data_IF_268021188946
#
_entry.id   IF_268021188946
#
_cell.length_a   1.000
_cell.length_b   1.000
_cell.length_c   1.000
_cell.angle_alpha   90.00
_cell.angle_beta   90.00
_cell.angle_gamma   90.00
#
_symmetry.space_group_name_H-M   'P 1'
#
loop_
_entity.id
_entity.type
_entity.pdbx_description
1 polymer ?
#
# COMPACT_ATOMS: atom_id res chain seq x y z
N UNK A 1 -29.14 -21.05 -10.98
CA UNK A 1 -28.98 -20.90 -9.90
C UNK A 1 -29.27 -21.79 -8.53
N UNK A 2 -29.05 -22.86 -8.84
CA UNK A 2 -28.36 -24.24 -8.10
C UNK A 2 -27.06 -24.42 -7.78
N UNK A 3 -26.73 -24.08 -8.91
CA UNK A 3 -24.90 -24.37 -8.75
C UNK A 3 -24.16 -22.68 -8.19
N UNK A 4 -24.57 -21.71 -8.74
CA UNK A 4 -24.21 -20.65 -8.46
C UNK A 4 -24.71 -20.48 -6.66
N UNK A 5 -25.52 -20.99 -6.13
CA UNK A 5 -25.86 -21.14 -4.60
C UNK A 5 -24.74 -21.84 -4.13
N UNK A 6 -24.74 -23.29 -4.20
CA UNK A 6 -23.60 -23.72 -3.53
C UNK A 6 -22.10 -23.52 -4.43
N UNK A 7 -21.73 -22.56 -5.37
CA UNK A 7 -20.56 -21.89 -5.40
C UNK A 7 -20.41 -20.75 -4.11
N UNK A 8 -21.38 -19.95 -3.79
CA UNK A 8 -21.89 -19.05 -3.09
C UNK A 8 -21.54 -19.56 -1.68
N UNK A 9 -22.51 -20.67 -1.55
CA UNK A 9 -22.11 -20.99 -0.07
C UNK A 9 -20.28 -21.92 -0.34
N UNK A 10 -19.67 -22.51 -1.18
CA UNK A 10 -18.67 -23.01 -1.49
C UNK A 10 -17.46 -21.96 -0.52
N UNK A 11 -17.57 -20.24 -1.88
CA UNK A 11 -16.80 -19.32 -1.35
C UNK A 11 -17.01 -18.98 -0.02
N UNK A 12 -17.93 -18.94 0.53
CA UNK A 12 -18.36 -18.57 2.01
C UNK A 12 -17.37 -19.74 2.77
N UNK A 13 -17.69 -21.03 2.67
CA UNK A 13 -16.88 -21.59 3.52
C UNK A 13 -15.56 -21.90 3.48
N UNK A 14 -14.37 -21.03 2.14
CA UNK A 14 -13.12 -21.20 1.63
C UNK A 14 -13.13 -19.95 2.60
N UNK A 15 -13.72 -18.84 2.84
CA UNK A 15 -13.72 -17.60 3.19
C UNK A 15 -13.54 -17.77 5.12
N UNK A 16 -14.44 -18.59 5.63
CA UNK A 16 -14.58 -18.73 6.95
C UNK A 16 -13.09 -19.83 7.54
N UNK A 17 -13.00 -20.47 6.10
CA UNK A 17 -11.82 -21.63 6.66
C UNK A 17 -10.65 -20.85 6.76
N UNK A 18 -10.28 -19.60 5.69
CA UNK A 18 -9.06 -18.68 5.85
C UNK A 18 -9.11 -18.13 6.96
N UNK A 19 -10.47 -17.18 7.32
CA UNK A 19 -9.95 -16.30 8.60
C UNK A 19 -9.95 -17.33 9.64
N UNK A 20 -10.19 -18.47 9.95
CA UNK A 20 -9.65 -19.46 10.97
C UNK A 20 -8.76 -19.67 10.80
N UNK A 21 -8.05 -19.85 10.05
CA UNK A 21 -6.76 -20.47 9.70
C UNK A 21 -5.64 -18.98 10.32
N UNK A 22 -5.81 -17.84 9.94
CA UNK A 22 -5.57 -16.42 10.16
C UNK A 22 -5.26 -16.16 11.40
N UNK A 23 -7.09 -16.57 12.05
CA UNK A 23 -7.18 -16.20 13.70
C UNK A 23 -6.12 -17.44 14.48
N UNK A 24 -6.11 -18.31 14.09
CA UNK A 24 -5.74 -19.34 14.77
C UNK A 24 -3.38 -18.73 14.69
N UNK A 25 -3.59 -18.91 13.48
CA UNK A 25 -2.05 -18.35 13.59
C UNK A 25 -1.70 -17.20 14.09
N UNK A 26 -2.91 -16.00 14.53
CA UNK A 26 -2.28 -14.82 15.17
C UNK A 26 -2.31 -14.98 16.55
N UNK A 27 -3.08 -16.35 17.02
CA UNK A 27 -3.01 -16.44 18.69
C UNK A 27 -1.99 -17.19 18.83
N UNK A 28 -1.33 -18.20 17.88
CA UNK A 28 -0.22 -18.88 18.00
C UNK A 28 1.17 -17.96 18.16
N UNK A 29 1.12 -16.75 17.18
CA UNK A 29 1.86 -16.13 17.05
C UNK A 29 2.18 -15.37 18.75
N UNK A 30 0.76 -15.32 19.36
CA UNK A 30 0.48 -14.08 20.51
C UNK A 30 0.78 -15.12 21.65
N UNK A 31 0.94 -16.64 21.44
CA UNK A 31 1.54 -17.53 22.28
C UNK A 31 3.20 -17.85 22.43
N UNK A 32 3.66 -17.47 23.54
CA UNK A 32 5.21 -17.84 23.46
C UNK A 32 6.07 -16.70 24.22
N UNK A 33 7.19 -16.85 24.46
CA UNK A 33 7.91 -16.16 25.54
C UNK A 33 7.42 -14.28 24.96
N UNK A 34 7.34 -14.04 26.32
CA UNK A 34 7.32 -12.34 26.14
C UNK A 34 8.36 -11.36 26.02
N UNK A 35 8.41 -10.38 25.26
CA UNK A 35 9.55 -9.37 24.94
C UNK A 35 9.68 -8.93 26.57
N UNK A 36 10.95 -8.00 26.40
CA UNK A 36 11.19 -7.25 27.46
C UNK A 36 10.13 -6.32 28.56
N UNK A 37 9.90 -6.77 29.06
CA UNK A 37 8.87 -6.42 30.40
C UNK A 37 8.44 -4.88 30.67
N UNK A 38 9.23 -4.44 30.27
CA UNK A 38 8.80 -2.87 30.32
C UNK A 38 8.27 -2.07 28.71
N UNK A 39 8.28 -3.35 28.02
CA UNK A 39 7.45 -3.22 26.41
C UNK A 39 6.27 -3.90 26.49
N UNK A 40 6.46 -4.93 27.22
CA UNK A 40 4.59 -5.66 27.48
C UNK A 40 4.08 -5.25 28.23
N UNK A 41 4.42 -4.87 29.29
CA UNK A 41 4.30 -3.53 30.58
C UNK A 41 3.04 -2.52 29.66
N UNK A 42 3.92 -1.75 28.95
CA UNK A 42 3.17 -0.56 28.31
C UNK A 42 2.30 -1.14 27.32
N UNK A 43 2.22 -1.79 26.34
CA UNK A 43 1.43 -2.69 25.45
C UNK A 43 -0.01 -2.63 26.94
N UNK A 44 0.22 -3.82 27.31
CA UNK A 44 -0.97 -4.28 28.62
C UNK A 44 -1.55 -3.08 29.12
N UNK A 45 -0.68 -1.72 29.85
CA UNK A 45 -1.59 -0.61 30.52
C UNK A 45 -2.22 -0.04 29.52
N UNK A 46 -1.66 0.20 28.14
CA UNK A 46 -2.39 0.52 27.20
C UNK A 46 -3.20 0.42 26.45
N UNK A 47 -3.89 -1.27 26.72
CA UNK A 47 -4.68 -1.96 25.95
C UNK A 47 -5.75 -1.84 27.61
N UNK A 48 -5.58 -2.25 28.59
CA UNK A 48 -6.51 -2.02 29.92
C UNK A 48 -7.07 -0.71 29.95
N UNK A 49 -6.58 0.46 29.86
CA UNK A 49 -6.84 1.99 29.83
C UNK A 49 -8.35 2.05 28.80
N UNK A 50 -7.59 1.49 27.66
CA UNK A 50 -8.80 1.16 26.51
C UNK A 50 -10.12 0.73 26.89
N UNK A 51 -9.70 -0.85 27.42
CA UNK A 51 -10.54 -1.42 27.67
C UNK A 51 -11.56 -1.15 28.54
N UNK A 52 -11.48 -0.37 29.61
CA UNK A 52 -12.02 0.54 30.48
C UNK A 52 -12.89 1.86 30.30
N UNK A 53 -12.44 2.40 29.35
CA UNK A 53 -12.69 4.03 28.65
C UNK A 53 -14.08 3.14 27.69
N UNK A 54 -13.79 1.83 27.45
CA UNK A 54 -14.35 1.15 26.23
C UNK A 54 -15.86 0.79 27.10
N UNK A 55 -15.71 -0.21 28.14
CA UNK A 55 -16.94 -0.58 29.24
C UNK A 55 -17.68 0.76 29.86
N UNK A 56 -17.06 1.41 30.25
CA UNK A 56 -17.68 2.93 30.50
C UNK A 56 -18.63 3.44 29.62
N UNK A 57 -17.97 3.60 28.43
CA UNK A 57 -18.89 4.35 27.55
C UNK A 57 -20.08 3.21 26.80
N UNK A 58 -19.94 2.17 26.87
CA UNK A 58 -20.74 1.21 26.67
C UNK A 58 -22.31 1.31 27.64
N UNK A 59 -21.60 0.89 28.54
CA UNK A 59 -22.41 0.87 29.95
C UNK A 59 -23.41 2.56 29.93
N UNK A 60 -22.70 3.41 29.17
CA UNK A 60 -23.28 4.71 29.21
C UNK A 60 -24.31 4.61 27.74
N UNK A 61 -23.77 3.86 26.90
CA UNK A 61 -24.72 3.59 25.37
C UNK A 61 -25.74 2.65 25.63
N UNK A 62 -25.90 1.81 26.71
CA UNK A 62 -26.96 1.16 27.12
C UNK A 62 -28.35 1.62 27.34
N UNK A 63 -27.98 2.76 27.99
CA UNK A 63 -29.07 3.45 28.32
C UNK A 63 -30.09 4.26 27.08
N UNK A 64 -29.35 4.23 25.92
CA UNK A 64 -30.19 4.27 24.67
C UNK A 64 -31.06 3.55 24.19
N UNK A 65 -32.09 3.95 23.34
CA UNK A 65 -32.83 2.67 22.64
C UNK A 65 -32.54 3.22 20.89
N UNK A 66 -33.10 2.16 20.37
CA UNK A 66 -32.89 2.06 19.10
C UNK A 66 -31.71 2.17 17.84
N UNK A 67 -31.64 3.07 16.86
CA UNK A 67 -30.59 3.35 16.00
C UNK A 67 -29.41 4.49 16.76
N UNK A 68 -30.06 4.92 18.27
CA UNK A 68 -29.05 5.88 18.41
C UNK A 68 -28.04 5.01 19.42
N UNK A 69 -28.61 3.51 20.07
CA UNK A 69 -27.41 2.95 20.81
C UNK A 69 -26.47 2.13 19.62
N UNK A 70 -26.54 2.33 18.30
CA UNK A 70 -25.69 1.79 17.68
C UNK A 70 -24.83 2.90 17.37
N UNK A 71 -25.05 3.97 17.34
CA UNK A 71 -24.24 5.59 17.07
C UNK A 71 -23.51 5.16 18.17
N UNK A 72 -24.29 5.28 19.30
CA UNK A 72 -23.29 4.97 20.88
C UNK A 72 -22.12 4.37 20.99
N UNK A 73 -22.63 3.15 20.76
CA UNK A 73 -21.85 1.82 20.42
C UNK A 73 -20.68 2.29 19.47
N UNK A 74 -20.89 3.10 18.41
CA UNK A 74 -19.46 3.32 17.32
C UNK A 74 -18.78 4.03 18.44
N UNK A 75 -19.48 5.55 19.32
CA UNK A 75 -18.96 6.70 19.50
C UNK A 75 -17.77 5.75 20.57
N UNK A 76 -18.36 5.08 21.25
CA UNK A 76 -17.83 3.94 22.70
C UNK A 76 -16.72 3.57 22.25
N UNK A 77 -16.39 2.64 20.91
CA UNK A 77 -15.93 2.15 20.12
C UNK A 77 -14.55 3.27 19.63
N UNK A 78 -14.89 4.08 19.00
CA UNK A 78 -13.92 5.09 18.87
C UNK A 78 -13.14 6.05 19.71
N UNK A 79 -13.66 5.96 21.01
CA UNK A 79 -13.30 6.59 21.96
C UNK A 79 -12.09 5.70 22.50
N UNK A 80 -12.42 4.56 23.08
CA UNK A 80 -11.53 3.53 23.47
C UNK A 80 -9.90 3.45 22.68
N UNK A 81 -10.45 3.57 20.99
CA UNK A 81 -9.38 3.50 19.91
C UNK A 81 -8.40 4.56 19.95
N UNK A 82 -9.08 5.43 20.61
CA UNK A 82 -8.32 7.18 20.60
C UNK A 82 -7.69 6.77 21.57
N UNK A 83 -8.32 6.44 23.00
CA UNK A 83 -7.46 6.23 24.40
C UNK A 83 -6.29 5.39 24.25
N UNK A 84 -6.24 3.84 23.50
CA UNK A 84 -5.28 3.41 22.59
C UNK A 84 -4.13 4.29 22.05
N UNK A 85 -4.75 4.61 21.38
CA UNK A 85 -3.63 5.37 20.50
C UNK A 85 -2.67 6.47 21.03
N UNK A 86 -3.42 7.08 22.17
CA UNK A 86 -2.53 8.02 23.40
C UNK A 86 -1.70 7.67 23.41
N UNK A 87 -1.79 6.51 24.22
CA UNK A 87 -0.34 5.70 24.87
C UNK A 87 0.20 4.63 23.92
N UNK A 88 -0.49 4.48 22.53
CA UNK A 88 0.84 3.64 21.39
C UNK A 88 2.00 4.44 21.14
N UNK A 89 2.73 3.91 21.05
CA UNK A 89 4.35 3.87 20.76
C UNK A 89 4.30 3.34 19.43
N UNK A 90 4.33 4.65 18.80
CA UNK A 90 4.80 3.94 17.07
C UNK A 90 5.73 3.57 16.67
N UNK A 91 6.52 1.93 16.29
CA UNK A 91 7.39 1.65 15.89
C UNK A 91 7.81 0.74 14.52
N UNK A 92 9.00 0.20 14.40
CA UNK A 92 9.25 -0.48 12.89
C UNK A 92 8.18 -1.32 12.84
N UNK A 93 7.93 -2.26 14.21
CA UNK A 93 6.58 -3.40 14.16
C UNK A 93 5.46 -3.06 13.09
N UNK A 94 4.78 -1.58 13.73
CA UNK A 94 3.71 -1.07 13.42
C UNK A 94 3.92 -0.65 11.13
N UNK A 95 5.28 -0.03 11.31
CA UNK A 95 5.37 0.13 10.22
C UNK A 95 5.70 -0.80 8.92
N UNK A 96 6.33 -2.33 9.79
CA UNK A 96 6.58 -2.99 8.25
C UNK A 96 4.47 -3.75 8.25
N UNK A 97 4.38 -3.54 9.32
CA UNK A 97 2.95 -4.34 8.97
C UNK A 97 1.76 -3.61 7.83
N UNK A 98 1.91 -2.21 8.06
CA UNK A 98 1.41 -1.47 7.80
C UNK A 98 1.25 -1.57 6.13
N UNK A 99 2.96 -1.00 6.12
CA UNK A 99 3.62 -1.64 4.52
C UNK A 99 2.97 -3.01 3.83
N UNK A 100 3.42 -3.66 4.32
CA UNK A 100 3.14 -4.92 4.20
C UNK A 100 1.53 -5.29 3.66
N UNK A 101 0.45 -4.83 4.32
CA UNK A 101 -1.10 -4.79 4.00
C UNK A 101 -1.06 -3.83 3.39
N UNK A 102 -1.03 -2.64 3.49
CA UNK A 102 -0.70 -1.77 2.20
C UNK A 102 -0.42 -2.17 0.98
N UNK A 103 0.71 -2.46 0.96
CA UNK A 103 1.28 -3.03 -0.77
C UNK A 103 0.04 -3.95 -1.37
N UNK A 104 -0.77 -4.74 -0.63
CA UNK A 104 -1.35 -5.55 -1.10
C UNK A 104 -2.80 -5.02 -0.95
N UNK A 105 -2.94 -4.41 0.01
CA UNK A 105 -4.38 -3.79 -0.27
C UNK A 105 -4.87 -2.78 -1.23
N UNK A 106 -3.41 -1.58 -1.68
CA UNK A 106 -3.71 -0.35 -2.47
C UNK A 106 -3.93 -1.34 -4.11
N UNK A 107 -3.09 -2.79 -4.32
CA UNK A 107 -3.26 -3.04 -5.32
C UNK A 107 -4.99 -4.01 -5.13
N UNK A 108 -5.58 -4.29 -4.83
CA UNK A 108 -6.76 -5.37 -4.52
C UNK A 108 -7.55 -3.91 -5.06
N UNK A 109 -7.83 -2.68 -4.16
CA UNK A 109 -8.37 -1.92 -4.45
C UNK A 109 -8.54 -1.21 -6.00
N UNK A 110 -7.27 -1.14 -5.98
CA UNK A 110 -6.64 -0.43 -8.02
C UNK A 110 -7.40 -1.62 -8.58
N UNK A 111 -7.29 -2.67 -8.53
CA UNK A 111 -7.60 -3.81 -9.33
C UNK A 111 -9.41 -4.01 -9.65
N UNK A 112 -10.25 -3.56 -8.18
CA UNK A 112 -11.06 -3.92 -8.10
C UNK A 112 -11.59 -2.75 -8.75
N UNK A 113 -11.30 -2.05 -8.46
CA UNK A 113 -11.77 -0.09 -9.73
C UNK A 113 -11.81 0.41 -10.81
N UNK A 114 -10.71 -0.70 -11.44
CA UNK A 114 -10.50 -0.90 -12.69
C UNK A 114 -11.79 -1.91 -13.19
N UNK A 115 -11.58 -2.71 -12.88
CA UNK A 115 -12.52 -4.05 -12.99
C UNK A 115 -14.28 -3.06 -13.01
N UNK A 116 -14.37 -2.69 -12.03
CA UNK A 116 -15.40 -2.12 -12.25
C UNK A 116 -15.55 -0.44 -13.41
N UNK A 117 -14.72 0.46 -13.83
CA UNK A 117 -14.80 1.51 -14.39
C UNK A 117 -14.31 1.10 -16.04
N UNK A 118 -13.22 0.18 -16.29
CA UNK A 118 -12.73 -0.33 -17.36
C UNK A 118 -12.72 -2.13 -17.79
N UNK A 119 -13.41 -2.64 -16.91
CA UNK A 119 -13.65 -4.19 -17.04
C UNK A 119 -12.27 -4.72 -17.36
N UNK A 120 -11.12 -4.21 -17.12
CA UNK A 120 -9.74 -4.21 -17.11
C UNK A 120 -9.15 -4.91 -15.90
N UNK A 121 -8.33 -6.32 -16.23
CA UNK A 121 -7.54 -6.33 -15.08
C UNK A 121 -6.14 -6.83 -15.50
N UNK A 122 -5.74 -5.51 -15.22
CA UNK A 122 -4.29 -4.99 -15.46
C UNK A 122 -3.67 -5.36 -13.77
N UNK A 123 -2.23 -6.48 -13.95
CA UNK A 123 -1.60 -6.82 -12.55
C UNK A 123 -0.35 -5.20 -12.78
N UNK A 124 -0.31 -5.03 -11.71
CA UNK A 124 -0.23 -3.45 -11.21
C UNK A 124 0.82 -3.45 -10.10
N UNK A 125 1.23 -4.96 -9.86
CA UNK A 125 2.05 -5.34 -9.09
C UNK A 125 3.43 -4.59 -9.03
N UNK A 126 4.51 -3.76 -7.71
CA UNK A 126 5.50 -3.04 -7.71
C UNK A 126 6.70 -4.05 -7.67
N UNK A 127 6.34 -5.49 -7.50
CA UNK A 127 7.75 -6.45 -7.40
C UNK A 127 7.45 -7.76 -7.74
N UNK A 128 8.63 -8.95 -7.74
CA UNK A 128 8.64 -9.98 -8.49
C UNK A 128 8.02 -10.91 -7.71
N UNK A 129 8.09 -10.96 -6.15
CA UNK A 129 7.70 -12.01 -5.42
C UNK A 129 6.67 -11.94 -5.11
N UNK A 130 5.22 -11.97 -5.23
CA UNK A 130 4.20 -11.63 -4.02
C UNK A 130 3.48 -10.55 -4.38
N UNK A 131 2.17 -10.18 -3.89
CA UNK A 131 1.04 -9.76 -4.93
C UNK A 131 1.91 -8.34 -3.55
N UNK A 132 2.84 -7.71 -4.07
CA UNK A 132 3.23 -6.24 -3.38
C UNK A 132 3.37 -4.75 -4.23
N UNK A 133 2.74 -3.66 -3.90
CA UNK A 133 3.70 -2.41 -4.94
C UNK A 133 4.12 -1.80 -3.68
N UNK A 134 4.99 -1.30 -3.75
CA UNK A 134 5.87 -0.16 -3.17
C UNK A 134 5.36 0.83 -3.10
N UNK A 135 4.63 1.18 -4.18
CA UNK A 135 4.19 2.76 -3.98
C UNK A 135 2.87 3.03 -2.94
N UNK A 136 2.43 1.79 -2.94
CA UNK A 136 0.78 1.84 -2.05
C UNK A 136 1.61 1.87 -0.45
N UNK A 137 2.32 0.69 -0.40
CA UNK A 137 3.35 0.30 0.88
C UNK A 137 3.59 1.54 1.28
N UNK A 138 4.14 2.16 0.67
CA UNK A 138 4.71 3.38 1.27
C UNK A 138 3.81 4.45 1.43
N UNK A 139 2.89 4.25 0.24
CA UNK A 139 1.71 5.79 0.72
C UNK A 139 0.88 5.18 2.03
N UNK A 140 0.44 4.15 2.38
CA UNK A 140 -0.15 3.61 3.55
C UNK A 140 0.64 4.01 4.75
N UNK A 141 2.18 3.83 4.71
CA UNK A 141 3.34 4.44 5.76
C UNK A 141 3.46 5.71 6.11
N UNK A 142 3.47 6.44 5.05
CA UNK A 142 4.07 7.61 5.13
C UNK A 142 2.38 8.53 5.86
N UNK A 143 1.32 8.15 4.84
CA UNK A 143 -0.03 8.54 5.75
C UNK A 143 -0.61 8.04 7.14
N UNK A 144 0.33 6.96 7.19
CA UNK A 144 -0.07 6.53 9.27
C UNK A 144 1.16 7.99 10.01
N UNK A 145 2.56 7.57 9.17
CA UNK A 145 3.08 8.61 10.35
C UNK A 145 2.77 9.53 10.47
N UNK A 146 2.16 10.67 9.04
CA UNK A 146 1.80 11.72 9.26
C UNK A 146 0.74 11.90 9.75
N UNK A 147 -0.53 11.08 9.60
CA UNK A 147 -1.93 10.84 10.45
C UNK A 147 -1.51 11.08 11.69
N UNK A 148 -0.35 9.84 12.52
CA UNK A 148 -0.47 10.10 13.61
C UNK A 148 0.09 11.09 14.49
N UNK A 149 1.43 11.73 13.76
CA UNK A 149 1.79 13.09 14.00
C UNK A 149 0.81 14.21 13.69
N UNK A 150 -0.15 13.96 12.87
CA UNK A 150 -1.39 15.40 13.08
C UNK A 150 -2.10 14.87 14.13
N UNK A 151 -2.38 14.23 14.61
CA UNK A 151 -3.24 13.45 15.29
C UNK A 151 -2.84 14.17 16.71
N UNK A 152 -1.91 13.71 17.15
CA UNK A 152 -1.15 14.92 18.20
C UNK A 152 -0.70 15.77 18.53
N UNK A 153 -1.57 16.33 17.36
CA UNK A 153 -1.49 17.93 17.23
C UNK A 153 -2.51 18.55 17.27
N UNK A 154 -3.66 17.70 16.65
CA UNK A 154 -5.05 18.12 17.17
C UNK A 154 -5.31 18.87 15.76
N UNK A 155 -4.77 18.54 14.75
CA UNK A 155 -5.11 18.84 13.60
C UNK A 155 -6.72 19.25 13.17
N UNK A 156 -6.35 20.28 12.40
CA UNK A 156 -8.53 19.89 11.79
C UNK A 156 -8.32 19.22 10.55
N UNK A 157 -9.41 18.57 9.78
CA UNK A 157 -9.96 18.26 8.49
C UNK A 157 -8.94 18.39 7.19
N UNK A 158 -8.92 20.31 7.37
CA UNK A 158 -8.38 20.59 6.16
C UNK A 158 -6.92 20.61 6.18
N UNK A 159 -6.05 20.61 7.40
CA UNK A 159 -4.56 20.44 7.80
C UNK A 159 -4.49 19.14 7.29
N UNK A 160 -5.18 18.07 7.63
CA UNK A 160 -4.77 16.48 7.23
C UNK A 160 -4.88 16.49 5.52
N UNK A 161 -6.20 16.97 4.66
CA UNK A 161 -6.30 17.07 4.03
C UNK A 161 -5.11 17.23 2.78
N UNK A 162 -4.75 19.00 3.57
CA UNK A 162 -3.67 19.46 2.72
C UNK A 162 -2.42 18.75 2.75
N UNK A 163 -1.67 18.24 3.63
CA UNK A 163 -0.39 17.39 3.93
C UNK A 163 -0.58 16.34 3.28
N UNK A 164 -1.91 15.89 3.44
CA UNK A 164 -2.37 14.19 2.76
C UNK A 164 -1.86 14.27 1.21
N UNK A 165 -2.71 15.32 0.43
CA UNK A 165 -2.05 16.25 -0.58
C UNK A 165 -0.95 16.32 -1.18
N UNK A 166 0.05 17.31 -0.46
CA UNK A 166 1.58 17.32 -0.71
C UNK A 166 2.44 15.97 -0.62
N UNK A 167 2.33 15.28 0.60
CA UNK A 167 2.72 13.74 0.66
C UNK A 167 2.60 13.01 -0.61
N UNK A 168 1.03 12.86 -0.51
CA UNK A 168 0.57 11.87 -2.06
C UNK A 168 1.79 12.77 -3.31
N UNK A 169 1.47 13.74 -3.67
CA UNK A 169 2.11 14.11 -4.95
C UNK A 169 3.61 13.90 -4.99
N UNK A 170 4.64 14.41 -3.71
CA UNK A 170 5.94 14.30 -3.55
C UNK A 170 6.14 12.51 -4.05
N UNK A 171 5.45 11.37 -3.26
CA UNK A 171 5.50 10.56 -3.75
C UNK A 171 5.29 10.24 -4.69
N UNK A 172 3.75 9.87 -5.31
CA UNK A 172 3.91 9.99 -7.14
C UNK A 172 5.17 10.57 -7.71
N UNK A 173 5.26 12.07 -7.31
CA UNK A 173 7.08 12.67 -8.41
C UNK A 173 8.07 11.38 -7.92
N UNK A 174 8.28 11.49 -6.75
CA UNK A 174 9.49 10.63 -6.31
C UNK A 174 9.38 9.26 -7.11
N UNK A 175 8.24 8.19 -7.16
CA UNK A 175 8.25 7.35 -7.76
C UNK A 175 8.23 7.12 -8.91
N UNK A 176 7.81 8.20 -9.88
CA UNK A 176 8.04 8.38 -11.12
C UNK A 176 9.04 8.81 -11.79
N UNK A 177 9.65 9.61 -11.05
CA UNK A 177 11.08 10.27 -11.50
C UNK A 177 12.28 9.14 -11.03
N UNK A 178 11.98 8.59 -9.99
CA UNK A 178 12.95 7.42 -9.62
C UNK A 178 12.79 6.36 -10.95
N UNK A 179 11.71 6.19 -11.38
CA UNK A 179 11.97 4.72 -12.15
C UNK A 179 12.41 4.82 -13.50
N UNK A 180 11.82 6.62 -13.96
CA UNK A 180 11.91 6.96 -15.10
C UNK A 180 13.99 7.15 -15.49
N UNK A 181 14.35 7.49 -14.05
CA UNK A 181 15.61 7.94 -13.99
C UNK A 181 16.86 6.91 -13.85
N UNK A 182 16.11 5.69 -13.16
CA UNK A 182 17.16 4.71 -12.61
C UNK A 182 16.84 3.49 -13.78
N UNK A 183 15.47 3.22 -13.90
CA UNK A 183 15.40 1.73 -14.95
C UNK A 183 14.66 2.25 -16.63
N UNK A 184 14.92 3.60 -16.93
CA UNK A 184 14.73 4.01 -18.23
C UNK A 184 12.86 3.54 -18.21
N UNK A 185 12.36 3.57 -17.41
CA UNK A 185 10.69 2.88 -17.47
C UNK A 185 9.63 3.69 -17.00
N UNK A 186 8.46 4.03 -17.48
CA UNK A 186 6.91 4.41 -17.41
C UNK A 186 6.38 3.90 -16.99
N UNK A 187 5.88 4.03 -15.81
CA UNK A 187 4.35 3.06 -15.21
C UNK A 187 2.99 3.73 -15.59
N UNK A 188 3.02 5.06 -15.70
CA UNK A 188 2.13 6.02 -15.79
C UNK A 188 2.89 7.58 -15.96
N UNK A 189 1.68 7.95 -16.84
CA UNK A 189 2.06 9.73 -17.20
C UNK A 189 0.84 10.57 -17.43
N UNK A 190 1.43 11.37 -16.94
CA UNK A 190 0.16 13.15 -16.98
C UNK A 190 0.17 13.97 -17.84
N UNK A 191 1.00 13.83 -18.81
CA UNK A 191 1.53 14.45 -19.85
C UNK A 191 0.52 15.21 -20.66
N UNK A 192 -0.20 13.93 -21.33
CA UNK A 192 -1.38 14.26 -21.62
C UNK A 192 -3.06 14.76 -20.84
N UNK A 193 -2.48 14.89 -19.94
CA UNK A 193 -3.95 15.59 -18.80
C UNK A 193 -3.28 17.18 -18.91
N UNK A 194 -4.36 18.28 -19.28
CA UNK A 194 -4.07 19.53 -18.97
C UNK A 194 -3.95 20.27 -18.21
N UNK A 195 -4.14 19.27 -16.64
CA UNK A 195 -3.87 19.79 -15.48
C UNK A 195 -2.78 19.18 -14.56
N UNK A 196 -1.98 18.86 -15.24
CA UNK A 196 -0.46 18.43 -14.72
C UNK A 196 0.46 19.56 -14.36
N UNK A 197 1.22 19.51 -13.50
CA UNK A 197 2.07 20.07 -12.44
C UNK A 197 3.71 19.34 -12.80
N UNK A 198 3.64 18.56 -13.16
CA UNK A 198 4.72 17.25 -13.92
C UNK A 198 4.30 15.92 -14.97
N UNK A 199 5.27 15.55 -15.47
CA UNK A 199 4.99 14.37 -15.77
C UNK A 199 3.95 13.09 -14.89
N UNK A 200 4.22 13.07 -13.41
CA UNK A 200 3.52 12.31 -12.80
C UNK A 200 2.67 12.54 -11.59
N UNK A 201 2.68 14.13 -11.72
CA UNK A 201 1.66 14.31 -10.59
C UNK A 201 0.53 15.84 -11.24
N UNK A 202 -0.46 15.56 -11.32
CA UNK A 202 -1.60 16.49 -11.45
C UNK A 202 -2.50 17.19 -11.19
N UNK A 203 -2.84 18.16 -10.60
CA UNK A 203 -3.36 18.38 -9.25
C UNK A 203 -5.09 17.91 -8.82
N UNK A 204 -5.90 17.33 -9.50
CA UNK A 204 -6.66 16.10 -10.10
C UNK A 204 -6.65 15.01 -8.62
N UNK A 205 -4.87 14.67 -9.07
CA UNK A 205 -4.99 13.20 -7.99
C UNK A 205 -4.14 14.02 -6.86
N UNK A 206 -3.73 15.19 -6.64
CA UNK A 206 -3.38 16.09 -5.11
C UNK A 206 -4.89 15.76 -4.31
N UNK A 207 -5.82 16.04 -5.17
CA UNK A 207 -6.96 16.39 -4.55
C UNK A 207 -7.52 14.94 -3.81
N UNK A 208 -7.58 13.79 -4.44
CA UNK A 208 -7.51 12.54 -4.03
C UNK A 208 -6.54 11.78 -3.09
N UNK A 209 -5.57 12.61 -3.02
CA UNK A 209 -4.42 12.15 -2.33
C UNK A 209 -5.39 12.89 -0.53
N UNK A 210 -5.46 14.19 -1.48
CA UNK A 210 -6.02 15.01 0.11
C UNK A 210 -7.20 14.04 0.78
N UNK A 211 -8.04 13.77 0.35
CA UNK A 211 -9.40 12.77 0.47
C UNK A 211 -9.05 11.59 0.96
N UNK A 212 -8.29 11.08 0.61
CA UNK A 212 -7.38 9.44 0.89
C UNK A 212 -7.24 9.79 2.04
N UNK A 213 -6.06 10.84 2.43
CA UNK A 213 -5.31 10.90 3.83
C UNK A 213 -6.06 11.53 4.31
N UNK A 214 -7.24 12.07 4.35
CA UNK A 214 -8.55 12.06 5.35
C UNK A 214 -9.42 11.12 5.61
N UNK A 215 -9.35 10.11 4.78
CA UNK A 215 -10.19 8.68 4.93
C UNK A 215 -9.48 8.32 5.78
N UNK A 216 -8.05 8.21 5.49
CA UNK A 216 -7.16 7.13 6.32
C UNK A 216 -6.90 7.60 7.63
N UNK A 217 -6.52 8.98 7.35
CA UNK A 217 -6.23 9.36 8.83
C UNK A 217 -7.02 9.27 9.91
N UNK A 218 -8.34 9.16 9.49
CA UNK A 218 -9.88 9.58 10.86
C UNK A 218 -10.69 8.29 10.63
N UNK A 219 -10.42 7.18 10.11
CA UNK A 219 -11.37 6.47 9.82
C UNK A 219 -10.44 4.78 9.67
N UNK A 220 -9.06 4.64 8.78
CA UNK A 220 -8.56 3.47 8.31
C UNK A 220 -7.40 3.11 9.58
N UNK A 221 -6.15 4.24 9.42
CA UNK A 221 -5.42 3.96 10.73
C UNK A 221 -5.38 4.40 12.21
N UNK A 222 -6.50 4.73 12.43
CA UNK A 222 -7.00 4.81 14.23
C UNK A 222 -7.32 3.13 14.42
N UNK A 223 -8.18 2.66 13.93
CA UNK A 223 -8.67 0.92 13.84
C UNK A 223 -7.77 0.16 13.10
N UNK A 224 -6.65 0.31 12.10
CA UNK A 224 -5.88 -0.50 11.86
C UNK A 224 -4.16 -0.70 13.09
N UNK A 225 -4.29 0.37 13.57
CA UNK A 225 -3.35 0.46 14.42
C UNK A 225 -3.98 -0.14 16.03
N UNK A 226 -5.00 0.08 16.39
CA UNK A 226 -5.43 -0.58 16.95
C UNK A 226 -5.30 -2.25 17.21
N UNK A 227 -5.86 -2.10 16.09
CA UNK A 227 -5.38 -3.94 15.70
C UNK A 227 -4.06 -4.50 15.64
N UNK A 228 -3.36 -3.44 14.97
CA UNK A 228 -2.05 -4.13 15.14
C UNK A 228 -1.79 -4.13 16.52
N UNK A 229 -2.00 -3.15 16.87
CA UNK A 229 -1.24 -3.15 18.37
C UNK A 229 0.03 -2.76 19.34
N UNK A 230 0.32 -3.05 19.84
CA UNK A 230 2.20 -3.20 19.64
C UNK A 230 2.52 -4.51 20.12
N UNK A 231 3.59 -5.01 19.99
CA UNK A 231 4.34 -6.60 19.86
C UNK A 231 4.34 -6.97 21.12
N UNK A 232 4.11 -7.82 22.39
CA UNK A 232 3.69 -8.28 22.86
C UNK A 232 4.92 -9.86 23.21
N UNK A 233 5.19 -10.41 22.24
CA UNK A 233 5.54 -12.04 22.00
C UNK A 233 7.11 -11.34 21.39
N UNK A 234 8.13 -12.53 21.68
CA UNK A 234 8.83 -13.01 20.65
C UNK A 234 8.58 -13.39 18.69
N UNK A 235 7.37 -14.31 19.03
CA UNK A 235 7.13 -14.90 18.10
C UNK A 235 6.78 -13.73 16.83
N UNK A 236 6.07 -12.62 17.77
CA UNK A 236 5.00 -11.94 16.69
C UNK A 236 6.59 -11.04 16.18
N UNK A 237 7.63 -10.49 16.54
CA UNK A 237 8.62 -9.74 16.88
C UNK A 237 9.51 -10.41 15.52
N UNK A 238 9.94 -11.67 15.39
CA UNK A 238 10.55 -12.51 14.45
C UNK A 238 9.56 -12.87 13.64
N UNK A 239 8.56 -13.08 13.19
CA UNK A 239 7.62 -12.86 12.22
C UNK A 239 7.70 -11.89 11.39
N UNK A 240 7.34 -10.58 12.06
CA UNK A 240 7.80 -9.59 11.56
C UNK A 240 8.70 -8.89 10.89
N UNK A 241 10.41 -9.77 11.49
CA UNK A 241 11.40 -9.27 10.69
C UNK A 241 11.60 -10.57 10.05
N UNK A 242 11.23 -11.45 9.70
CA UNK A 242 10.67 -12.16 8.72
C UNK A 242 10.47 -11.45 7.30
N UNK A 243 9.62 -11.47 7.49
CA UNK A 243 8.60 -10.28 6.72
C UNK A 243 9.12 -9.32 6.25
N UNK A 244 9.78 -8.53 6.91
CA UNK A 244 10.75 -7.39 6.77
C UNK A 244 11.99 -7.62 6.07
N UNK A 245 12.43 -9.02 6.30
CA UNK A 245 13.57 -9.27 5.51
C UNK A 245 13.37 -9.86 3.82
N UNK A 246 12.22 -10.44 3.67
CA UNK A 246 11.68 -10.86 2.80
C UNK A 246 11.55 -9.75 1.89
N UNK A 247 10.69 -8.73 2.19
CA UNK A 247 10.28 -7.29 1.52
C UNK A 247 11.55 -6.70 0.85
N UNK A 248 12.46 -6.50 1.92
CA UNK A 248 13.56 -6.36 1.05
C UNK A 248 14.21 -6.57 0.12
N UNK A 249 14.58 -8.32 0.59
CA UNK A 249 14.99 -9.40 -0.75
C UNK A 249 14.16 -8.81 -1.84
N UNK A 250 12.78 -8.63 -1.94
CA UNK A 250 11.86 -8.80 -2.83
C UNK A 250 12.24 -7.53 -4.08
N UNK A 251 12.18 -6.31 -3.06
CA UNK A 251 12.87 -5.18 -3.39
C UNK A 251 14.20 -4.94 -4.51
N UNK A 252 14.99 -5.99 -3.43
CA UNK A 252 16.44 -5.86 -3.65
C UNK A 252 16.40 -6.47 -5.25
N UNK A 253 15.78 -7.99 -5.20
CA UNK A 253 15.76 -8.49 -6.67
C UNK A 253 15.30 -8.02 -7.57
N UNK A 254 13.74 -7.16 -7.60
CA UNK A 254 13.53 -6.53 -7.88
C UNK A 254 13.58 -5.68 -8.97
N UNK A 255 15.17 -4.83 -8.45
CA UNK A 255 15.93 -3.76 -8.67
C UNK A 255 16.92 -4.31 -9.84
N UNK A 256 17.74 -5.56 -8.57
CA UNK A 256 18.39 -6.35 -10.09
C UNK A 256 17.44 -6.93 -11.68
N UNK A 257 16.67 -7.56 -11.36
CA UNK A 257 15.97 -7.71 -12.62
C UNK A 257 15.23 -6.69 -13.30
N UNK A 258 15.05 -5.55 -13.49
CA UNK A 258 14.74 -4.36 -13.89
C UNK A 258 16.43 -3.65 -14.22
N UNK A 259 17.40 -3.64 -13.85
CA UNK A 259 19.08 -3.84 -14.24
C UNK A 259 19.55 -4.39 -15.42
N UNK A 260 18.72 -5.83 -15.00
CA UNK A 260 18.91 -6.67 -15.95
C UNK A 260 18.48 -6.79 -17.29
N UNK A 261 17.04 -6.37 -17.31
CA UNK A 261 16.37 -5.85 -18.37
C UNK A 261 17.36 -5.22 -19.03
N UNK A 262 17.41 -3.77 -18.67
CA UNK A 262 18.14 -2.73 -19.42
C UNK A 262 19.34 -2.93 -20.07
N UNK A 263 20.11 -3.97 -19.38
CA UNK A 263 21.54 -4.22 -19.53
C UNK A 263 20.99 -5.16 -21.22
N UNK A 264 19.84 -5.66 -20.73
CA UNK A 264 19.25 -7.04 -22.28
C UNK A 264 19.54 -6.45 -23.43
N UNK A 265 18.00 -4.98 -23.28
CA UNK A 265 17.64 -4.26 -24.16
C UNK A 265 19.45 -3.43 -24.72
N UNK A 266 20.15 -2.85 -24.08
CA UNK A 266 21.50 -2.31 -24.25
C UNK A 266 22.06 -3.18 -24.81
N UNK A 267 21.85 -4.79 -25.44
CA UNK A 267 22.70 -5.67 -25.63
C UNK A 267 23.89 -6.00 -24.75
N UNK A 268 24.27 -5.89 -23.76
CA UNK A 268 24.80 -6.28 -22.51
C UNK A 268 24.61 -7.42 -22.02
N UNK A 269 25.70 -8.68 -22.35
CA UNK A 269 25.34 -9.83 -21.82
C UNK A 269 25.60 -10.18 -20.00
N UNK A 270 25.40 -10.75 -19.72
CA UNK A 270 25.48 -11.30 -18.11
C UNK A 270 26.68 -11.29 -17.88
N UNK A 271 27.22 -10.44 -16.80
CA UNK A 271 28.35 -10.50 -16.28
C UNK A 271 29.14 -11.82 -15.80
N UNK A 272 28.36 -12.29 -15.27
CA UNK A 272 28.71 -13.39 -13.72
C UNK A 272 27.65 -14.57 -13.66
N UNK A 273 27.58 -15.22 -13.18
CA UNK A 273 26.76 -16.62 -13.21
C UNK A 273 25.32 -15.91 -12.31
N UNK A 274 25.52 -15.02 -11.35
CA UNK A 274 24.45 -14.93 -10.82
C UNK A 274 23.45 -13.92 -11.78
N UNK A 275 23.93 -13.04 -12.64
CA UNK A 275 23.34 -12.57 -13.54
C UNK A 275 22.90 -13.28 -14.32
N UNK A 276 23.48 -14.01 -14.82
CA UNK A 276 23.27 -15.39 -16.04
C UNK A 276 22.30 -16.01 -15.33
N UNK A 277 21.58 -16.39 -14.21
CA UNK A 277 20.83 -16.89 -13.15
C UNK A 277 19.33 -15.88 -13.48
N UNK A 278 19.91 -14.85 -13.12
CA UNK A 278 18.83 -14.10 -13.36
C UNK A 278 17.99 -13.59 -14.87
N UNK A 279 19.09 -13.52 -15.61
CA UNK A 279 18.29 -13.83 -17.50
C UNK A 279 17.86 -14.83 -17.18
N UNK A 280 17.95 -15.90 -17.07
CA UNK A 280 17.65 -17.31 -17.08
C UNK A 280 15.86 -17.41 -16.57
N UNK A 281 15.86 -17.12 -15.36
CA UNK A 281 14.84 -17.27 -14.34
C UNK A 281 13.68 -15.92 -14.79
N UNK A 282 14.05 -14.97 -15.03
CA UNK A 282 13.26 -13.55 -14.96
C UNK A 282 13.42 -12.84 -16.26
N UNK A 283 13.25 -13.33 -17.60
CA UNK A 283 13.32 -13.23 -18.75
C UNK A 283 12.22 -12.08 -19.11
N UNK A 284 12.67 -11.40 -19.96
CA UNK A 284 11.77 -10.16 -20.53
C UNK A 284 10.40 -10.72 -20.94
N UNK A 285 9.87 -11.82 -21.11
CA UNK A 285 8.60 -12.41 -21.05
C UNK A 285 7.90 -12.26 -19.44
N UNK A 286 9.24 -13.03 -18.83
CA UNK A 286 8.74 -12.98 -17.56
C UNK A 286 8.03 -11.20 -17.29
N UNK A 287 8.96 -10.69 -17.45
CA UNK A 287 8.74 -8.61 -16.87
C UNK A 287 7.45 -8.32 -17.65
N UNK A 288 7.39 -8.59 -18.27
CA UNK A 288 6.34 -8.07 -19.49
C UNK A 288 5.03 -8.31 -18.77
N UNK A 289 5.02 -10.26 -18.36
CA UNK A 289 3.72 -10.42 -17.99
C UNK A 289 3.36 -10.25 -16.46
N UNK A 290 4.29 -9.75 -15.68
CA UNK A 290 4.63 -9.33 -14.41
C UNK A 290 4.26 -7.85 -14.38
N UNK A 291 4.78 -6.93 -14.77
CA UNK A 291 4.18 -6.01 -14.79
C UNK A 291 3.94 -5.04 -16.12
N UNK A 292 2.50 -5.90 -16.57
CA UNK A 292 1.75 -5.76 -17.62
C UNK A 292 1.48 -3.98 -18.24
N UNK A 293 1.66 -3.00 -17.13
CA UNK A 293 1.62 -1.78 -17.13
C UNK A 293 2.96 -0.94 -17.42
N UNK A 294 3.86 -1.47 -17.80
CA UNK A 294 5.52 -0.53 -17.48
C UNK A 294 6.02 -1.05 -18.72
N UNK A 295 5.99 0.33 -19.38
CA UNK A 295 6.84 0.41 -20.84
C UNK A 295 8.13 0.79 -20.40
N UNK A 296 9.22 0.26 -20.80
CA UNK A 296 11.02 0.68 -20.87
C UNK A 296 11.27 0.86 -22.39
N UNK A 297 12.25 1.68 -21.87
CA UNK A 297 12.51 2.22 -23.06
C UNK A 297 12.22 2.38 -24.28
N UNK A 298 12.45 2.00 -25.52
CA UNK A 298 11.57 3.01 -26.92
C UNK A 298 10.27 2.81 -26.70
N UNK A 299 9.69 1.79 -26.01
CA UNK A 299 8.17 2.00 -25.71
C UNK A 299 7.35 2.75 -24.52
N UNK A 300 8.39 3.76 -24.35
CA UNK A 300 7.75 5.31 -23.83
C UNK A 300 7.36 6.01 -24.45
N UNK A 301 6.41 6.86 -23.92
CA UNK A 301 5.45 7.61 -25.03
C UNK A 301 6.71 8.92 -25.13
N UNK A 302 6.87 9.26 -26.49
CA UNK A 302 7.61 10.27 -27.38
C UNK A 302 7.18 12.07 -26.62
N UNK A 303 8.05 12.41 -26.32
CA UNK A 303 8.14 13.85 -26.35
C UNK A 303 8.52 14.50 -27.24
N UNK A 304 7.85 15.81 -27.00
CA UNK A 304 8.90 17.15 -27.80
C UNK A 304 9.75 17.74 -26.92
N UNK A 305 10.57 18.23 -27.75
CA UNK A 305 12.12 19.55 -27.06
C UNK A 305 10.85 20.15 -25.74
N UNK A 306 9.87 20.53 -25.77
CA UNK A 306 8.76 21.09 -24.83
C UNK A 306 8.52 20.29 -24.11
N UNK A 307 8.55 18.83 -24.07
CA UNK A 307 7.71 17.95 -23.36
C UNK A 307 6.67 17.83 -23.56
N UNK A 308 5.81 17.49 -24.03
CA UNK A 308 4.63 17.77 -24.58
C UNK A 308 5.05 15.85 -25.38
N UNK A 309 3.82 15.33 -24.82
CA UNK A 309 3.20 14.47 -26.37
C UNK A 309 3.28 14.37 -27.46
N UNK A 310 3.82 13.58 -28.57
CA UNK A 310 4.04 13.81 -30.01
C UNK A 310 3.08 12.82 -30.23
N UNK A 311 1.72 13.39 -30.91
CA UNK A 311 0.83 12.56 -31.50
C UNK A 311 1.16 11.96 -33.08
N UNK A 312 0.26 10.84 -33.77
CA UNK A 312 0.35 10.37 -34.64
C UNK A 312 -1.02 11.10 -35.19
N UNK A 313 -0.87 10.93 -36.76
CA UNK A 313 -2.19 11.95 -37.62
C UNK A 313 -3.69 11.10 -37.13
N UNK A 314 -3.67 10.28 -36.23
CA UNK A 314 -5.17 9.28 -35.87
C UNK A 314 -5.18 10.12 -34.13
N UNK A 315 -4.35 10.55 -33.65
CA UNK A 315 -4.54 11.35 -32.27
C UNK A 315 -4.24 10.43 -31.64
N UNK A 316 -3.29 9.66 -31.39
CA UNK A 316 -2.47 8.80 -30.73
C UNK A 316 -1.48 8.90 -30.02
N UNK A 317 -0.31 8.68 -29.21
CA UNK A 317 0.71 8.75 -28.71
C UNK A 317 1.57 7.66 -28.90
N UNK A 318 2.89 8.27 -30.22
CA UNK A 318 3.66 8.05 -30.34
C UNK A 318 4.81 7.27 -29.77
N UNK A 319 5.26 6.48 -29.58
CA UNK A 319 6.37 5.83 -28.84
C UNK A 319 8.04 6.31 -28.87
N UNK A 320 8.81 6.70 -28.44
CA UNK A 320 10.04 6.36 -28.68
C UNK A 320 10.27 5.94 -30.02
N UNK A 321 10.23 4.54 -29.90
CA UNK A 321 10.37 3.65 -31.20
C UNK A 321 10.26 4.46 -32.41
N UNK A 322 9.05 5.01 -32.64
CA UNK A 322 8.06 5.92 -33.49
C UNK A 322 8.52 7.17 -34.04
N UNK A 323 8.29 7.80 -33.07
CA UNK A 323 9.13 9.60 -32.70
C UNK A 323 9.81 9.65 -33.49
N UNK A 324 11.36 8.93 -33.48
CA UNK A 324 12.31 9.26 -33.97
C UNK A 324 13.26 9.67 -32.94
N UNK A 325 13.36 9.65 -31.52
CA UNK A 325 14.21 10.55 -31.30
C UNK A 325 15.38 9.50 -30.73
N UNK A 326 16.58 9.88 -31.49
CA UNK A 326 17.81 9.72 -30.89
C UNK A 326 19.13 10.85 -30.29
#
# INVERSE_FOLDING_TARGET
>A
MFLSLIFVVFLFLVVQGFVRVVVFFWDWLSGGDQLDADDVERAETALEESEDVLERELARAERQRGLGRLFARWHASNEAVDEYLDHLHLGWYQVVIIFFVGSMAGLLIEEVWMLATAGLTESRVGLVWGPFSPLYGLGAVALTLLGFFLRRRGAKNWQVFLVSAVVGGLLEQFAGWSMSTFFDAESWTYLGLPDRITQWVAWRFLVFWGLLGLAWCRAVMPRLLYQIGMPTTRRQAVFVTLVAVYLVADVAMTLVCFNRKSARDAGVPPANAFEQWVDTNYSDEFIAGRFENLKIGDQRDAVDENGNLIYDENGNTLTEAEGGAR
#
